data_IF_375566724431
#
_entry.id   IF_375566724431
#
_cell.length_a   1.000
_cell.length_b   1.000
_cell.length_c   1.000
_cell.angle_alpha   90.00
_cell.angle_beta   90.00
_cell.angle_gamma   90.00
#
_symmetry.space_group_name_H-M   'P 1'
#
loop_
_entity.id
_entity.type
_entity.pdbx_description
1 polymer ?
#
# COMPACT_ATOMS: atom_id res chain seq x y z
N UNK A 1 -3.64 49.14 -29.83
CA UNK A 1 -2.81 47.99 -29.44
C UNK A 1 -3.49 47.21 -28.15
N UNK A 2 -3.55 46.28 -28.26
CA UNK A 2 -4.30 45.02 -27.31
C UNK A 2 -3.42 44.12 -26.77
N UNK A 3 -3.14 44.57 -25.69
CA UNK A 3 -2.45 44.00 -24.77
C UNK A 3 -2.97 42.52 -24.47
N UNK A 4 -3.07 41.21 -24.56
CA UNK A 4 -3.01 39.98 -24.15
C UNK A 4 -1.89 39.38 -23.40
N UNK A 5 -2.64 39.47 -21.77
CA UNK A 5 -1.73 39.45 -21.06
C UNK A 5 -2.00 37.30 -20.70
N UNK A 6 -1.01 37.00 -20.87
CA UNK A 6 -1.14 35.35 -21.35
C UNK A 6 -1.31 35.14 -19.57
N UNK A 7 -2.20 34.62 -18.87
CA UNK A 7 -1.84 33.97 -17.66
C UNK A 7 -1.69 32.54 -17.64
N UNK A 8 -0.28 32.36 -17.52
CA UNK A 8 0.15 31.24 -17.28
C UNK A 8 -0.55 30.68 -15.99
N UNK A 9 -1.58 29.97 -16.19
CA UNK A 9 -2.05 29.48 -15.09
C UNK A 9 -0.81 27.75 -14.80
N UNK A 10 0.26 28.37 -13.83
CA UNK A 10 1.10 26.82 -13.39
C UNK A 10 -0.07 25.86 -12.36
N UNK A 11 -0.26 25.02 -13.02
CA UNK A 11 -0.91 23.77 -12.55
C UNK A 11 0.47 22.95 -11.52
N UNK A 12 0.38 23.52 -10.20
CA UNK A 12 1.60 22.78 -9.07
C UNK A 12 0.67 21.47 -8.99
N UNK A 13 0.84 20.60 -9.36
CA UNK A 13 0.18 19.01 -9.13
C UNK A 13 1.33 18.76 -8.05
N UNK A 14 0.60 19.26 -6.58
CA UNK A 14 1.47 18.71 -5.17
C UNK A 14 1.07 17.18 -5.61
N UNK A 15 2.12 16.27 -5.98
CA UNK A 15 2.06 15.02 -5.26
C UNK A 15 1.95 15.13 -3.59
N UNK A 16 1.26 15.20 -3.20
CA UNK A 16 0.74 15.31 -1.85
C UNK A 16 1.13 13.96 -1.79
N UNK A 17 1.83 13.01 -0.93
CA UNK A 17 1.85 12.12 -0.83
C UNK A 17 1.47 11.83 0.68
N UNK A 18 0.40 11.13 0.54
CA UNK A 18 -0.72 11.07 2.07
C UNK A 18 0.40 10.25 2.75
N UNK A 19 0.65 10.98 4.24
CA UNK A 19 1.22 10.55 5.13
C UNK A 19 -0.16 10.03 6.38
N UNK A 20 -0.14 8.78 7.13
CA UNK A 20 -0.77 8.55 8.17
C UNK A 20 -1.28 9.42 8.94
N UNK A 21 -2.80 9.81 9.09
CA UNK A 21 -3.08 10.61 10.53
C UNK A 21 -2.69 9.96 11.66
N UNK A 22 -2.73 11.16 12.99
CA UNK A 22 -2.87 10.84 14.15
C UNK A 22 -3.83 9.62 14.58
N UNK A 23 -3.19 8.62 15.20
CA UNK A 23 -4.41 7.58 15.37
C UNK A 23 -5.06 6.87 14.56
N UNK A 24 -4.39 6.47 13.11
CA UNK A 24 -4.74 5.90 12.39
C UNK A 24 -3.59 5.04 12.41
N UNK A 25 -4.82 3.06 12.00
CA UNK A 25 -4.06 2.00 12.02
C UNK A 25 -3.12 1.69 10.94
N UNK A 26 -1.85 1.42 11.20
CA UNK A 26 -0.92 0.86 9.71
C UNK A 26 -1.10 -0.69 10.34
N UNK A 27 -1.10 -1.31 9.40
CA UNK A 27 -0.54 -2.84 9.37
C UNK A 27 0.46 -3.31 8.92
N UNK A 28 1.49 -4.03 9.45
CA UNK A 28 2.44 -4.05 8.78
C UNK A 28 2.95 -5.77 8.52
N UNK A 29 2.54 -6.46 7.11
CA UNK A 29 2.43 -7.85 7.44
C UNK A 29 3.49 -8.01 6.53
N UNK A 30 4.60 -9.39 7.53
CA UNK A 30 5.52 -9.70 7.24
C UNK A 30 5.36 -11.17 6.35
N UNK A 31 5.77 -11.24 5.53
CA UNK A 31 5.89 -12.74 4.67
C UNK A 31 7.30 -13.11 4.07
N UNK A 32 6.77 -14.48 4.50
CA UNK A 32 7.80 -15.26 3.69
C UNK A 32 7.27 -15.96 2.43
N UNK A 33 8.20 -15.89 1.31
CA UNK A 33 8.16 -15.83 0.19
C UNK A 33 9.29 -17.04 -0.09
N UNK A 34 9.06 -18.30 -0.69
CA UNK A 34 10.18 -19.41 -1.52
C UNK A 34 10.86 -18.65 -2.49
N UNK A 35 12.34 -18.59 -2.30
CA UNK A 35 13.34 -18.06 -3.40
C UNK A 35 13.36 -18.23 -5.14
N UNK A 36 12.43 -19.13 -5.34
CA UNK A 36 11.72 -19.80 -6.75
C UNK A 36 10.57 -19.25 -6.91
N UNK A 37 9.68 -18.51 -5.96
CA UNK A 37 8.42 -17.44 -6.19
C UNK A 37 8.39 -16.24 -5.81
N UNK A 38 9.99 -15.75 -5.85
CA UNK A 38 9.61 -14.42 -5.45
C UNK A 38 9.30 -13.05 -6.68
N UNK A 39 9.72 -13.97 -7.98
CA UNK A 39 9.07 -13.23 -8.98
C UNK A 39 7.59 -13.27 -9.50
N UNK A 40 7.29 -14.56 -8.96
CA UNK A 40 5.65 -14.58 -9.36
C UNK A 40 4.93 -13.87 -8.00
N UNK A 41 5.32 -13.86 -6.87
CA UNK A 41 4.58 -13.47 -5.82
C UNK A 41 4.77 -11.80 -6.04
N UNK A 42 5.98 -11.19 -6.45
CA UNK A 42 6.04 -9.83 -6.72
C UNK A 42 4.80 -9.21 -7.91
N UNK A 43 4.75 -9.99 -8.69
CA UNK A 43 4.06 -9.74 -10.32
C UNK A 43 2.43 -10.13 -9.49
N UNK A 44 2.34 -10.65 -8.67
CA UNK A 44 0.92 -10.93 -8.22
C UNK A 44 0.46 -9.84 -7.41
N UNK A 45 1.82 -9.35 -6.66
CA UNK A 45 1.21 -8.27 -5.64
C UNK A 45 1.38 -7.00 -6.31
N UNK A 46 2.05 -6.48 -7.16
CA UNK A 46 2.03 -5.40 -7.80
C UNK A 46 1.12 -5.39 -8.70
N UNK A 47 0.58 -6.18 -9.90
CA UNK A 47 -0.49 -6.32 -10.99
C UNK A 47 -1.61 -6.61 -10.86
N UNK A 48 -1.74 -7.54 -9.97
CA UNK A 48 -3.07 -8.04 -9.04
C UNK A 48 -3.88 -6.91 -8.06
N UNK A 49 -2.98 -7.34 -7.00
CA UNK A 49 -3.02 -6.82 -5.31
C UNK A 49 -3.37 -5.08 -5.49
N UNK A 50 -1.53 -4.59 -6.02
CA UNK A 50 -1.11 -3.44 -6.10
C UNK A 50 -2.76 -2.51 -6.80
N UNK A 51 -3.27 -3.12 -8.24
CA UNK A 51 -4.04 -2.70 -8.80
C UNK A 51 -4.86 -2.09 -7.67
N UNK A 52 -5.91 -3.59 -6.90
CA UNK A 52 -7.30 -3.08 -5.93
C UNK A 52 -6.55 -2.20 -5.19
N UNK A 53 -5.16 -2.43 -4.12
CA UNK A 53 -4.81 -1.23 -3.06
C UNK A 53 -4.95 -0.16 -3.79
N UNK A 54 -4.14 0.84 -5.58
CA UNK A 54 -4.49 1.53 -5.97
C UNK A 54 -5.71 2.09 -5.67
N UNK A 55 -7.04 1.64 -6.51
CA UNK A 55 -8.06 1.89 -6.08
C UNK A 55 -9.01 2.30 -5.17
N UNK A 56 -8.12 1.45 -3.69
CA UNK A 56 -8.53 1.30 -2.26
C UNK A 56 -7.95 2.81 -2.03
N UNK A 57 -7.07 3.52 -2.13
CA UNK A 57 -6.30 5.14 -2.10
C UNK A 57 -7.21 5.71 -2.87
N UNK A 58 -7.53 6.23 -4.47
CA UNK A 58 -8.01 6.59 -4.98
C UNK A 58 -9.83 7.18 -4.44
N UNK A 59 -10.13 5.81 -3.96
CA UNK A 59 -11.64 6.01 -3.05
C UNK A 59 -11.63 6.34 -1.85
N UNK A 60 -10.22 6.57 -1.03
CA UNK A 60 -10.03 7.28 -0.25
C UNK A 60 -10.35 6.02 1.05
N UNK A 61 -10.55 4.78 0.64
CA UNK A 61 -10.30 3.05 1.50
C UNK A 61 -8.91 3.07 2.29
N UNK A 62 -7.77 3.29 1.29
CA UNK A 62 -5.95 3.31 2.58
C UNK A 62 -6.30 4.54 2.06
N UNK A 63 -5.49 4.91 2.91
CA UNK A 63 -4.28 6.38 2.99
C UNK A 63 -2.66 5.71 1.96
N UNK A 64 -2.19 4.74 2.12
CA UNK A 64 -1.45 3.87 1.51
C UNK A 64 -1.30 2.68 1.30
N UNK A 65 -0.57 2.39 0.41
CA UNK A 65 -0.48 0.58 0.16
C UNK A 65 1.11 0.60 -0.20
N UNK A 66 1.98 0.01 0.73
CA UNK A 66 3.11 -0.23 0.19
C UNK A 66 3.82 -1.77 0.00
N UNK A 67 4.92 -2.59 -0.86
CA UNK A 67 5.28 -3.43 -0.98
C UNK A 67 6.96 -3.41 -0.76
N UNK A 68 7.84 -3.72 0.04
CA UNK A 68 9.02 -3.65 0.36
C UNK A 68 9.32 -5.38 0.35
N UNK A 69 10.36 -5.38 -0.08
CA UNK A 69 11.79 -6.42 -0.26
C UNK A 69 12.64 -6.11 0.82
N UNK A 70 13.00 -7.36 1.85
CA UNK A 70 13.73 -6.95 2.68
C UNK A 70 15.27 -7.17 1.76
N UNK A 71 16.12 -6.06 2.27
CA UNK A 71 17.36 -6.25 1.66
C UNK A 71 18.18 -7.75 2.24
N UNK A 72 18.75 -7.71 1.23
CA UNK A 72 19.61 -9.24 1.63
C UNK A 72 20.85 -9.50 2.71
N UNK A 73 21.26 -8.12 3.25
CA UNK A 73 22.08 -7.46 4.10
C UNK A 73 21.48 -7.79 5.43
N UNK A 74 20.21 -7.50 5.48
CA UNK A 74 19.35 -7.75 6.55
C UNK A 74 19.07 -9.05 7.29
N UNK A 75 19.61 -8.65 8.86
CA UNK A 75 19.35 -10.04 9.69
C UNK A 75 18.35 -10.53 9.68
N UNK A 76 17.62 -9.79 9.30
CA UNK A 76 16.13 -10.41 8.89
C UNK A 76 15.54 -11.34 7.89
N UNK A 77 16.58 -11.40 6.83
CA UNK A 77 16.37 -11.98 5.64
C UNK A 77 16.14 -13.56 5.63
N UNK A 78 16.40 -14.29 6.77
CA UNK A 78 15.88 -15.60 6.88
C UNK A 78 14.43 -15.97 7.59
N UNK A 79 14.12 -14.37 7.81
CA UNK A 79 12.97 -15.00 8.85
C UNK A 79 11.54 -14.59 7.89
N UNK A 80 11.45 -13.53 6.95
CA UNK A 80 11.07 -13.15 5.90
C UNK A 80 11.48 -12.50 4.85
N UNK A 81 11.18 -12.70 3.41
CA UNK A 81 11.21 -11.76 2.46
C UNK A 81 11.08 -10.51 1.93
N UNK A 82 9.51 -10.22 2.61
CA UNK A 82 8.82 -9.14 2.53
C UNK A 82 7.99 -8.40 3.27
N UNK A 83 7.57 -7.49 3.50
CA UNK A 83 6.92 -6.54 4.54
C UNK A 83 5.83 -5.63 3.14
N UNK A 84 5.06 -6.20 3.51
CA UNK A 84 3.73 -5.49 2.72
C UNK A 84 2.71 -4.03 4.54
N UNK A 85 3.04 -3.07 3.89
CA UNK A 85 2.18 -2.04 4.57
C UNK A 85 1.14 -1.32 4.46
N UNK A 86 0.20 -1.36 4.81
CA UNK A 86 -0.98 -0.91 5.26
C UNK A 86 -1.84 -0.02 6.17
N UNK A 87 -2.42 1.27 5.50
CA UNK A 87 -2.46 2.55 5.69
C UNK A 87 -3.77 2.46 5.60
N UNK A 88 -4.53 1.89 6.73
CA UNK A 88 -6.04 1.91 7.11
C UNK A 88 -6.36 3.17 7.48
N UNK A 89 -7.85 3.77 6.52
CA UNK A 89 -8.64 5.01 7.39
C UNK A 89 -9.50 3.98 8.19
N UNK A 90 -9.92 5.06 9.15
CA UNK A 90 -11.14 4.54 10.16
C UNK A 90 -12.80 4.71 9.30
N UNK A 91 -12.82 3.67 9.07
CA UNK A 91 -14.44 3.19 8.09
C UNK A 91 -14.10 2.68 7.69
N UNK A 92 -12.93 1.91 7.18
CA UNK A 92 -12.89 1.28 5.59
C UNK A 92 -13.72 0.23 5.48
N UNK A 93 -14.52 0.38 3.94
CA UNK A 93 -15.31 -1.05 4.02
C UNK A 93 -14.50 -1.94 3.05
N UNK A 94 -15.16 -2.80 3.10
CA UNK A 94 -14.66 -4.19 3.01
C UNK A 94 -13.88 -4.33 1.36
N UNK A 95 -13.41 -5.13 1.65
CA UNK A 95 -11.99 -5.07 -0.22
C UNK A 95 -13.25 -5.40 -1.25
N UNK A 96 -14.28 -6.05 -1.05
CA UNK A 96 -15.05 -6.90 -2.03
C UNK A 96 -15.35 -5.95 -2.69
N UNK A 97 -15.93 -4.42 -2.63
CA UNK A 97 -16.99 -3.40 -3.60
C UNK A 97 -15.49 -2.89 -4.16
N UNK A 98 -13.82 -3.06 -3.48
CA UNK A 98 -12.79 -2.30 -4.52
C UNK A 98 -12.51 -3.25 -5.33
N UNK A 99 -12.49 -4.71 -5.13
CA UNK A 99 -12.35 -5.63 -5.99
C UNK A 99 -13.47 -5.67 -7.52
N UNK A 100 -14.30 -5.45 -7.03
CA UNK A 100 -15.49 -5.39 -8.16
C UNK A 100 -15.54 -4.27 -9.05
N UNK A 101 -14.68 -3.17 -8.40
CA UNK A 101 -14.96 -1.74 -9.14
C UNK A 101 -13.53 -2.24 -10.13
N UNK A 102 -12.69 -2.64 -9.30
CA UNK A 102 -11.01 -3.03 -9.93
C UNK A 102 -11.18 -3.89 -11.52
N UNK A 103 -11.63 -4.91 -10.89
CA UNK A 103 -11.80 -5.81 -12.25
C UNK A 103 -13.62 -5.97 -12.50
N UNK A 104 -14.32 -5.71 -12.93
CA UNK A 104 -15.58 -5.41 -13.12
C UNK A 104 -15.85 -6.94 -14.53
N UNK A 105 -15.02 -6.97 -14.99
CA UNK A 105 -15.22 -8.23 -16.35
C UNK A 105 -14.52 -9.02 -15.39
N UNK A 106 -14.41 -10.02 -14.45
CA UNK A 106 -14.25 -10.53 -13.85
C UNK A 106 -15.01 -11.18 -12.80
N UNK A 107 -15.92 -12.90 -13.01
CA UNK A 107 -16.71 -13.08 -11.96
C UNK A 107 -16.16 -12.76 -10.60
N UNK A 108 -16.70 -13.20 -9.91
CA UNK A 108 -16.32 -13.43 -8.07
C UNK A 108 -15.98 -14.59 -8.11
N UNK A 109 -16.01 -15.59 -8.56
CA UNK A 109 -15.27 -16.99 -8.68
C UNK A 109 -13.85 -17.13 -9.06
N UNK A 110 -14.16 -16.42 -10.41
CA UNK A 110 -12.35 -16.21 -10.87
C UNK A 110 -11.66 -15.21 -10.09
N UNK A 111 -12.16 -14.26 -9.79
CA UNK A 111 -11.13 -13.46 -8.54
C UNK A 111 -10.89 -13.89 -7.29
N UNK A 112 -11.84 -14.91 -6.68
CA UNK A 112 -11.51 -15.47 -5.63
C UNK A 112 -10.84 -16.87 -5.75
N UNK A 113 -10.46 -17.39 -6.82
CA UNK A 113 -9.57 -18.83 -7.46
C UNK A 113 -8.40 -17.66 -7.94
N UNK A 114 -8.22 -16.16 -8.18
CA UNK A 114 -6.93 -15.93 -8.55
C UNK A 114 -6.43 -15.43 -6.67
N UNK A 115 -6.88 -15.02 -6.22
CA UNK A 115 -6.40 -14.38 -4.57
C UNK A 115 -5.72 -15.88 -4.15
N UNK A 116 -6.08 -16.85 -4.19
CA UNK A 116 -6.29 -18.26 -3.31
C UNK A 116 -5.22 -18.70 -4.22
N UNK A 117 -4.85 -18.57 -5.38
CA UNK A 117 -3.62 -19.22 -6.09
C UNK A 117 -2.75 -18.52 -5.57
N UNK A 118 -2.28 -16.52 -5.49
CA UNK A 118 -1.90 -16.18 -4.89
C UNK A 118 -1.23 -15.87 -3.53
N UNK A 119 -2.24 -16.61 -3.06
CA UNK A 119 -2.07 -16.90 -1.44
C UNK A 119 -1.17 -17.69 -1.14
N UNK A 120 -1.03 -19.34 -2.01
CA UNK A 120 -0.10 -20.38 -2.01
C UNK A 120 1.27 -19.79 -2.07
N UNK A 121 1.77 -18.14 -2.82
CA UNK A 121 3.04 -18.04 -3.52
C UNK A 121 3.70 -17.57 -1.71
N UNK A 122 3.10 -17.39 -0.63
CA UNK A 122 3.71 -16.58 0.41
C UNK A 122 3.18 -17.22 1.76
N UNK A 123 3.63 -17.35 2.87
CA UNK A 123 3.68 -17.76 3.91
C UNK A 123 3.36 -16.09 4.94
N UNK A 124 2.66 -15.60 5.94
CA UNK A 124 2.46 -14.63 6.33
C UNK A 124 3.20 -15.09 7.84
N UNK A 125 4.12 -14.55 8.13
CA UNK A 125 5.46 -14.71 9.70
C UNK A 125 4.46 -14.26 10.40
N UNK A 126 4.20 -13.17 10.36
CA UNK A 126 3.26 -12.57 11.31
C UNK A 126 2.82 -10.95 10.88
N UNK A 127 1.89 -9.98 11.93
CA UNK A 127 1.35 -8.81 11.26
C UNK A 127 1.70 -7.84 13.36
N UNK A 128 1.89 -7.06 12.66
CA UNK A 128 1.86 -5.81 13.70
C UNK A 128 0.95 -4.81 12.82
N UNK A 129 0.71 -4.52 14.46
CA UNK A 129 -0.86 -3.56 14.03
C UNK A 129 -0.09 -2.30 14.88
N UNK A 130 0.53 -1.34 14.26
CA UNK A 130 0.52 0.06 14.99
C UNK A 130 -0.36 1.44 14.92
N UNK A 131 0.01 2.21 16.27
CA UNK A 131 -0.80 3.14 15.50
C UNK A 131 0.32 4.65 15.53
N UNK A 132 -0.08 5.12 14.68
CA UNK A 132 0.85 6.41 14.08
C UNK A 132 0.94 7.54 15.22
N UNK A 133 2.02 8.15 15.25
CA UNK A 133 2.17 8.74 16.49
C UNK A 133 2.56 10.22 15.83
N UNK A 134 3.80 10.38 15.06
CA UNK A 134 4.36 11.39 14.70
C UNK A 134 5.15 10.79 13.70
N UNK A 135 5.97 12.18 12.72
CA UNK A 135 7.05 11.61 12.32
C UNK A 135 7.76 13.13 10.82
N UNK A 136 8.47 13.02 10.30
CA UNK A 136 9.15 14.02 9.80
C UNK A 136 8.69 13.86 8.13
N UNK A 137 9.09 14.80 7.54
CA UNK A 137 9.44 14.56 5.91
C UNK A 137 10.77 14.90 5.95
N UNK A 138 10.98 14.64 4.42
CA UNK A 138 12.58 15.06 3.62
C UNK A 138 13.06 16.51 3.99
N UNK A 139 11.74 17.16 3.65
CA UNK A 139 11.80 18.94 4.01
C UNK A 139 11.75 19.52 5.24
N UNK A 140 11.81 18.60 6.64
CA UNK A 140 11.84 18.88 8.12
C UNK A 140 10.81 19.59 8.35
N UNK A 141 9.73 19.35 7.71
CA UNK A 141 8.36 19.87 8.13
C UNK A 141 7.76 18.79 9.36
N UNK A 142 7.25 19.01 10.64
CA UNK A 142 7.18 17.99 11.13
C UNK A 142 5.78 17.48 10.88
N UNK A 143 5.95 16.45 11.03
CA UNK A 143 5.26 15.13 10.47
C UNK A 143 4.37 14.31 11.76
N UNK A 144 3.52 15.62 12.26
CA UNK A 144 3.20 14.80 13.58
C UNK A 144 2.63 13.16 13.23
N UNK A 145 3.92 12.19 13.71
CA UNK A 145 3.46 10.94 14.35
C UNK A 145 4.66 10.11 13.94
N UNK A 146 4.80 9.25 14.90
CA UNK A 146 6.12 7.90 15.13
C UNK A 146 4.52 6.92 15.90
N UNK A 147 4.93 5.84 14.81
CA UNK A 147 4.37 4.66 15.12
C UNK A 147 5.36 3.97 16.48
N UNK A 148 4.42 3.30 17.52
CA UNK A 148 4.58 2.59 18.77
C UNK A 148 3.95 1.52 18.44
N UNK A 149 5.56 0.61 18.77
CA UNK A 149 4.86 -0.94 18.46
C UNK A 149 4.78 -1.33 19.85
N UNK A 150 3.48 -1.80 20.19
CA UNK A 150 3.14 -2.87 21.37
C UNK A 150 2.95 -4.01 21.35
#
# INVERSE_FOLDING_TARGET
MKNIICFFLFFIISFSYSQPNEGETVRFQFVKVEKGDIEEFEIFMTDFVGKVASKAVENGKLENWILRRVSQNSEYNSQFSHMIIWVVQKNTPTWAETWDSTYPGLSADSRSWAWSKGQELYETVYNAYCTYITGFNHTGDKVNNIATFN
#
